data_IF_572230465088
#
_entry.id   IF_572230465088
#
_cell.length_a   1.000
_cell.length_b   1.000
_cell.length_c   1.000
_cell.angle_alpha   90.00
_cell.angle_beta   90.00
_cell.angle_gamma   90.00
#
_symmetry.space_group_name_H-M   'P 1'
#
loop_
_entity.id
_entity.type
_entity.pdbx_description
1 polymer ?
#
# COMPACT_ATOMS: atom_id res chain seq x y z
N UNK A 1 17.21 11.39 11.60
CA UNK A 1 16.51 10.21 11.26
C UNK A 1 15.23 9.79 12.15
N UNK A 2 14.25 10.42 11.37
CA UNK A 2 12.91 10.15 11.80
C UNK A 2 12.36 8.43 11.54
N UNK A 3 12.15 7.87 12.92
CA UNK A 3 11.19 6.50 12.39
C UNK A 3 9.42 6.47 12.88
N UNK A 4 8.59 5.98 11.85
CA UNK A 4 7.40 6.02 12.36
C UNK A 4 6.52 4.59 12.39
N UNK A 5 6.06 3.78 13.19
CA UNK A 5 5.50 2.73 12.67
C UNK A 5 3.81 2.94 13.15
N UNK A 6 2.83 2.15 12.19
CA UNK A 6 1.58 2.40 12.29
C UNK A 6 1.02 1.35 12.10
N UNK A 7 -0.19 0.58 12.89
CA UNK A 7 -0.83 -0.37 13.14
C UNK A 7 -2.26 0.07 12.82
N UNK A 8 -2.62 -1.07 12.14
CA UNK A 8 -4.02 -1.02 11.97
C UNK A 8 -4.59 -2.40 11.97
N UNK A 9 -6.15 -2.62 12.13
CA UNK A 9 -6.64 -3.62 11.80
C UNK A 9 -7.94 -3.51 11.36
N UNK A 10 -7.93 -4.39 10.22
CA UNK A 10 -9.28 -4.25 9.18
C UNK A 10 -10.08 -5.37 9.49
N UNK A 11 -11.71 -5.50 10.16
CA UNK A 11 -12.61 -6.66 10.24
C UNK A 11 -12.96 -7.40 9.25
N UNK A 12 -11.65 -7.32 8.27
CA UNK A 12 -12.11 -7.85 6.83
C UNK A 12 -11.24 -8.94 6.46
N UNK A 13 -11.64 -10.08 5.82
CA UNK A 13 -10.42 -10.94 5.69
C UNK A 13 -9.07 -10.57 4.63
N UNK A 14 -8.03 -11.30 4.84
CA UNK A 14 -6.95 -10.91 3.93
C UNK A 14 -7.33 -10.55 2.53
N UNK A 15 -7.56 -11.14 1.71
CA UNK A 15 -7.90 -11.52 0.24
C UNK A 15 -8.98 -10.25 0.28
N UNK A 16 -10.26 -9.98 0.69
CA UNK A 16 -10.75 -8.88 0.40
C UNK A 16 -9.86 -7.83 0.46
N UNK A 17 -9.27 -7.53 1.65
CA UNK A 17 -8.53 -6.39 1.76
C UNK A 17 -7.17 -6.36 0.95
N UNK A 18 -6.85 -7.24 0.25
CA UNK A 18 -5.82 -6.90 -0.92
C UNK A 18 -6.27 -6.21 -2.31
N UNK A 19 -7.55 -7.34 -2.18
CA UNK A 19 -8.58 -6.70 -3.70
C UNK A 19 -8.15 -5.54 -3.55
N UNK A 20 -9.31 -4.99 -2.57
CA UNK A 20 -9.37 -3.17 -2.46
C UNK A 20 -8.44 -2.30 -2.58
N UNK A 21 -7.15 -3.08 -1.74
CA UNK A 21 -5.93 -2.08 -2.00
C UNK A 21 -5.02 -1.86 -3.30
N UNK A 22 -5.52 -2.84 -4.22
CA UNK A 22 -4.96 -3.04 -5.43
C UNK A 22 -5.67 -2.20 -6.63
N UNK A 23 -7.38 -1.96 -5.95
CA UNK A 23 -8.21 -1.18 -6.88
C UNK A 23 -7.73 0.45 -6.88
N UNK A 24 -7.38 0.87 -6.23
CA UNK A 24 -6.39 2.45 -5.74
C UNK A 24 -5.62 2.56 -6.97
N UNK A 25 -5.29 1.64 -7.72
CA UNK A 25 -4.15 1.85 -8.89
C UNK A 25 -5.04 1.77 -10.25
N UNK A 26 -5.97 1.82 -10.87
CA UNK A 26 -6.44 1.43 -11.67
C UNK A 26 -6.60 2.72 -12.74
N UNK A 27 -6.79 3.60 -11.59
CA UNK A 27 -7.08 4.74 -12.11
C UNK A 27 -6.24 6.41 -11.42
N UNK A 28 -5.08 6.64 -11.97
CA UNK A 28 -4.06 7.59 -11.30
C UNK A 28 -4.31 8.90 -12.51
N UNK A 29 -3.69 9.89 -11.60
CA UNK A 29 -4.02 9.93 -9.91
C UNK A 29 -5.17 9.76 -9.19
N UNK A 30 -5.32 9.24 -8.40
CA UNK A 30 -6.68 8.87 -7.62
C UNK A 30 -7.54 9.98 -6.99
N UNK A 31 -8.10 10.39 -7.63
CA UNK A 31 -9.11 12.03 -6.98
C UNK A 31 -8.39 12.05 -5.15
N UNK A 32 -8.82 11.29 -4.50
CA UNK A 32 -8.79 11.02 -2.95
C UNK A 32 -7.36 10.78 -2.28
N UNK A 33 -6.10 10.42 -3.67
CA UNK A 33 -4.56 10.31 -3.40
C UNK A 33 -3.91 10.52 -4.19
N UNK A 34 -4.24 11.94 -4.50
CA UNK A 34 -3.14 12.80 -5.84
C UNK A 34 -2.26 13.49 -5.45
N UNK A 35 -0.87 12.63 -4.71
CA UNK A 35 0.01 12.87 -4.14
C UNK A 35 0.85 11.98 -5.22
N UNK A 36 0.04 10.54 -5.42
CA UNK A 36 0.46 9.45 -6.01
C UNK A 36 0.12 10.01 -8.11
N UNK A 37 0.81 10.71 -8.80
CA UNK A 37 0.57 10.79 -10.06
C UNK A 37 0.57 9.96 -11.45
N UNK A 38 1.55 8.83 -11.10
CA UNK A 38 1.69 7.89 -12.13
C UNK A 38 2.65 6.77 -11.53
N UNK A 39 2.48 5.38 -12.02
CA UNK A 39 3.04 4.10 -11.60
C UNK A 39 3.10 3.80 -13.46
N UNK A 40 4.67 3.01 -13.23
CA UNK A 40 5.24 1.86 -14.04
C UNK A 40 5.51 0.69 -13.14
N UNK A 41 4.36 -0.04 -14.00
CA UNK A 41 4.66 -1.70 -13.09
C UNK A 41 5.36 -2.53 -14.20
N UNK A 42 6.78 -3.15 -13.40
CA UNK A 42 7.88 -4.34 -14.29
C UNK A 42 8.46 -5.19 -13.43
N UNK A 43 8.58 -5.46 -14.02
CA UNK A 43 9.78 -7.25 -13.32
C UNK A 43 8.81 -8.02 -12.65
N UNK A 44 7.38 -8.46 -13.18
CA UNK A 44 6.92 -9.20 -12.95
C UNK A 44 7.60 -10.82 -12.74
N UNK A 45 7.33 -11.19 -11.56
CA UNK A 45 8.06 -12.87 -11.19
C UNK A 45 7.08 -13.74 -10.71
N UNK A 46 6.81 -14.92 -10.64
CA UNK A 46 5.75 -15.99 -10.03
C UNK A 46 6.83 -16.95 -9.46
N UNK A 47 6.55 -17.38 -8.26
CA UNK A 47 7.50 -18.63 -7.95
C UNK A 47 6.82 -19.64 -7.25
N UNK A 48 6.15 -20.48 -8.11
CA UNK A 48 5.21 -21.75 -8.39
C UNK A 48 5.49 -22.53 -6.69
N UNK A 49 6.81 -23.04 -6.26
CA UNK A 49 7.16 -23.16 -4.91
C UNK A 49 6.54 -22.89 -4.06
N UNK A 50 6.80 -21.76 -4.00
CA UNK A 50 6.01 -20.41 -2.85
C UNK A 50 4.92 -20.23 -3.44
N UNK A 51 3.94 -20.13 -3.93
CA UNK A 51 2.97 -19.58 -4.51
C UNK A 51 3.03 -17.86 -4.06
N UNK A 52 4.18 -17.23 -4.92
CA UNK A 52 5.12 -15.81 -4.51
C UNK A 52 4.77 -15.58 -5.51
N UNK A 53 3.79 -14.09 -6.08
CA UNK A 53 3.78 -13.14 -6.89
C UNK A 53 4.88 -12.04 -6.29
N UNK A 54 5.50 -11.54 -7.47
CA UNK A 54 6.68 -10.42 -7.06
C UNK A 54 6.80 -9.46 -8.39
N UNK A 55 6.52 -8.09 -8.13
CA UNK A 55 6.94 -7.26 -9.08
C UNK A 55 6.89 -6.10 -8.55
N UNK A 56 7.96 -5.13 -9.61
CA UNK A 56 8.05 -3.88 -9.31
C UNK A 56 7.35 -2.56 -9.48
N UNK A 57 6.90 -1.44 -8.75
CA UNK A 57 6.69 0.18 -9.24
C UNK A 57 7.20 0.71 -9.07
N UNK A 58 7.51 1.55 -10.48
CA UNK A 58 7.61 3.15 -10.67
C UNK A 58 6.93 4.27 -10.24
N UNK A 59 6.54 4.43 -9.14
CA UNK A 59 5.67 5.48 -8.80
C UNK A 59 6.17 7.21 -8.90
N UNK A 60 5.51 8.11 -9.43
CA UNK A 60 5.97 9.68 -9.84
C UNK A 60 5.01 9.58 -8.86
N UNK A 61 5.92 10.74 -7.64
CA UNK A 61 5.12 11.10 -6.32
C UNK A 61 5.53 12.71 -6.01
N UNK A 62 4.50 13.74 -6.24
CA UNK A 62 4.61 15.03 -5.76
C UNK A 62 4.47 15.01 -4.42
N UNK A 63 5.93 15.24 -4.35
CA UNK A 63 6.68 15.37 -2.79
C UNK A 63 5.57 16.35 -2.11
N UNK A 64 5.68 16.25 -0.81
CA UNK A 64 4.76 17.06 0.04
C UNK A 64 5.85 17.84 0.74
N UNK A 65 6.63 18.79 -0.22
CA UNK A 65 7.46 20.08 0.70
C UNK A 65 6.73 21.29 -0.48
N UNK A 66 7.15 22.62 0.70
CA UNK A 66 7.31 23.43 0.32
C UNK A 66 7.39 24.08 -0.86
N UNK A 67 6.92 24.87 -2.09
CA UNK A 67 7.60 25.37 -2.86
C UNK A 67 8.75 25.60 -3.31
N UNK A 68 9.10 26.78 -1.63
CA UNK A 68 10.62 27.20 -1.70
C UNK A 68 11.47 25.61 -1.45
N UNK A 69 10.84 24.67 -0.96
CA UNK A 69 12.04 23.96 -0.76
C UNK A 69 11.88 22.82 -2.22
N UNK A 70 10.74 22.92 -2.84
CA UNK A 70 11.43 22.21 -4.28
C UNK A 70 11.90 22.91 -5.26
N UNK A 71 11.86 24.90 -5.13
CA UNK A 71 13.03 25.43 -5.69
C UNK A 71 14.25 25.40 -5.49
N UNK A 72 14.40 25.09 -4.36
CA UNK A 72 15.95 25.05 -3.61
C UNK A 72 16.49 23.50 -3.96
N UNK A 73 15.76 22.56 -3.48
CA UNK A 73 16.24 21.01 -4.09
C UNK A 73 16.10 20.85 -5.64
N UNK A 74 15.28 21.44 -6.65
CA UNK A 74 15.06 21.16 -7.94
C UNK A 74 14.24 20.18 -7.98
N UNK A 75 13.55 19.67 -6.68
CA UNK A 75 12.66 18.66 -6.88
C UNK A 75 11.13 19.14 -7.26
N UNK A 76 10.34 18.85 -7.91
CA UNK A 76 9.15 19.00 -8.75
C UNK A 76 8.62 17.82 -8.06
N UNK A 77 9.34 16.60 -8.66
CA UNK A 77 8.88 15.20 -8.03
C UNK A 77 9.43 14.53 -7.45
N UNK A 78 9.33 13.32 -7.29
CA UNK A 78 10.14 12.00 -7.23
C UNK A 78 9.55 11.10 -7.61
N UNK A 79 10.97 9.72 -7.95
CA UNK A 79 10.65 8.36 -8.55
C UNK A 79 10.49 7.67 -7.14
N UNK A 80 9.73 7.14 -7.13
CA UNK A 80 9.76 5.70 -5.56
C UNK A 80 9.62 4.43 -6.30
N UNK A 81 10.46 3.70 -5.95
CA UNK A 81 10.72 2.25 -6.33
C UNK A 81 9.93 1.41 -4.86
N UNK A 82 9.19 0.68 -5.21
CA UNK A 82 8.40 -0.29 -4.86
C UNK A 82 8.28 -1.65 -5.22
N UNK A 83 9.06 -2.76 -4.20
CA UNK A 83 9.02 -3.78 -4.55
C UNK A 83 7.82 -4.66 -3.24
N UNK A 84 7.27 -5.13 -4.19
CA UNK A 84 5.87 -5.82 -3.75
C UNK A 84 5.97 -7.16 -3.95
N UNK A 85 4.93 -7.91 -3.05
CA UNK A 85 5.65 -9.41 -2.74
C UNK A 85 4.33 -10.25 -1.78
N UNK A 86 3.84 -10.79 -3.03
CA UNK A 86 2.35 -11.12 -2.53
C UNK A 86 2.78 -12.79 -2.27
N UNK A 87 2.46 -13.81 -1.26
CA UNK A 87 2.29 -15.17 -0.86
C UNK A 87 1.00 -15.91 -0.87
N UNK A 88 0.37 -16.07 -1.32
CA UNK A 88 -0.97 -17.16 -1.20
C UNK A 88 -1.07 -17.67 -0.14
N UNK A 89 0.07 -18.99 0.08
CA UNK A 89 0.17 -20.03 1.10
C UNK A 89 -0.01 -18.99 2.51
N UNK A 90 1.25 -18.12 2.49
CA UNK A 90 1.30 -17.71 3.99
C UNK A 90 0.23 -16.32 4.14
N UNK A 91 -0.82 -15.98 3.19
CA UNK A 91 -1.45 -14.98 3.51
C UNK A 91 -0.67 -13.91 3.50
N UNK A 92 0.03 -13.61 2.82
CA UNK A 92 0.96 -11.63 3.13
C UNK A 92 0.82 -11.25 2.00
N UNK A 93 0.96 -9.97 2.54
CA UNK A 93 1.66 -9.03 1.30
C UNK A 93 2.82 -8.14 1.66
N UNK A 94 3.84 -8.16 1.70
CA UNK A 94 4.78 -6.98 1.77
C UNK A 94 5.01 -6.18 0.56
N UNK A 95 5.02 -4.98 1.26
CA UNK A 95 5.48 -3.67 -0.07
C UNK A 95 7.02 -3.26 0.83
N UNK A 96 7.90 -2.53 0.00
CA UNK A 96 9.21 -2.18 0.01
C UNK A 96 9.35 -0.58 -0.65
N UNK A 97 9.13 0.38 -0.46
CA UNK A 97 9.63 1.50 -0.46
C UNK A 97 10.98 2.14 -0.40
N UNK A 98 11.24 2.90 -1.54
CA UNK A 98 12.86 3.40 -1.54
C UNK A 98 12.45 4.63 -2.51
N UNK A 99 13.02 5.60 -1.85
CA UNK A 99 13.17 6.85 -3.46
C UNK A 99 14.59 6.79 -3.99
N UNK A 100 14.13 6.85 -5.75
CA UNK A 100 15.31 6.33 -6.22
C UNK A 100 15.99 8.37 -6.14
N UNK A 101 14.84 9.14 -6.56
CA UNK A 101 15.50 10.40 -6.61
C UNK A 101 15.80 10.41 -5.23
N UNK A 102 16.79 12.08 -5.22
CA UNK A 102 17.63 13.32 -4.28
C UNK A 102 17.95 12.42 -3.31
N UNK A 103 18.29 11.36 -3.40
CA UNK A 103 18.65 10.51 -2.32
C UNK A 103 19.93 11.10 -1.52
N UNK A 104 20.48 12.18 -2.01
CA UNK A 104 21.57 13.22 -1.44
C UNK A 104 20.90 13.90 -0.43
N UNK A 105 19.85 14.45 -0.91
CA UNK A 105 19.19 15.54 0.08
C UNK A 105 18.22 14.57 1.22
N UNK A 106 17.64 13.43 0.96
CA UNK A 106 16.82 12.90 1.43
C UNK A 106 16.66 11.35 1.12
N UNK A 107 16.70 10.14 2.37
CA UNK A 107 16.43 9.05 2.08
C UNK A 107 15.30 8.62 2.65
N UNK A 108 13.67 7.84 2.14
CA UNK A 108 12.92 7.47 2.51
C UNK A 108 12.91 5.99 2.60
N UNK A 109 12.60 5.26 3.26
CA UNK A 109 12.80 3.45 3.51
C UNK A 109 11.08 3.15 4.23
N UNK A 110 10.26 2.67 3.79
CA UNK A 110 8.90 2.33 3.86
C UNK A 110 8.90 1.12 3.66
N UNK A 111 8.13 0.11 5.04
CA UNK A 111 8.21 -1.20 4.88
C UNK A 111 6.54 -1.48 5.24
N UNK A 112 5.91 -1.82 4.42
CA UNK A 112 4.07 -2.32 4.88
C UNK A 112 3.93 -3.88 4.58
N UNK A 113 3.28 -4.76 5.17
CA UNK A 113 2.88 -5.86 5.41
C UNK A 113 1.09 -5.89 5.54
N UNK A 114 0.50 -6.35 4.86
CA UNK A 114 -0.57 -6.62 5.12
C UNK A 114 -0.79 -8.19 5.48
N UNK A 115 -1.02 -8.89 6.83
CA UNK A 115 -0.97 -10.21 7.05
C UNK A 115 -2.25 -10.59 7.96
N UNK A 116 -3.08 -11.60 7.88
CA UNK A 116 -3.62 -12.29 8.75
C UNK A 116 -3.55 -12.19 10.14
N UNK A 117 -4.84 -11.31 10.44
CA UNK A 117 -4.70 -10.96 12.17
C UNK A 117 -4.06 -12.25 12.90
N UNK A 118 -3.35 -12.18 13.60
CA UNK A 118 -2.55 -13.56 14.92
C UNK A 118 -3.59 -14.22 15.86
N UNK A 119 -4.83 -13.21 15.79
CA UNK A 119 -5.82 -13.98 17.17
C UNK A 119 -6.94 -14.20 15.95
N UNK A 120 -7.27 -13.61 14.64
CA UNK A 120 -8.73 -13.88 14.14
C UNK A 120 -8.46 -14.02 12.71
N UNK A 121 -8.76 -14.90 12.30
CA UNK A 121 -8.42 -15.57 10.99
C UNK A 121 -9.19 -14.71 9.41
N UNK A 122 -10.55 -14.21 10.24
CA UNK A 122 -11.25 -13.54 9.25
C UNK A 122 -10.79 -12.36 9.29
N UNK A 123 -9.99 -11.24 10.13
CA UNK A 123 -9.50 -9.85 10.05
C UNK A 123 -7.90 -10.16 9.76
N UNK A 124 -7.84 -8.84 9.05
CA UNK A 124 -6.36 -8.51 8.38
C UNK A 124 -5.51 -7.78 9.02
N UNK A 125 -4.44 -8.03 9.62
CA UNK A 125 -3.27 -6.89 10.15
C UNK A 125 -2.92 -6.28 9.18
N UNK A 126 -2.69 -4.96 9.25
CA UNK A 126 -1.40 -4.09 8.55
C UNK A 126 -0.74 -3.40 9.65
N UNK A 127 0.80 -3.59 9.03
CA UNK A 127 1.53 -3.00 9.75
C UNK A 127 2.76 -2.58 8.75
N UNK A 128 2.79 -0.86 9.06
CA UNK A 128 3.71 0.35 8.27
C UNK A 128 5.00 0.95 9.22
N UNK A 129 5.97 0.70 8.40
CA UNK A 129 7.07 1.14 9.32
C UNK A 129 7.99 1.63 8.67
N UNK A 130 7.71 3.63 8.45
CA UNK A 130 8.79 4.03 7.19
C UNK A 130 9.73 4.57 8.22
N UNK A 131 11.01 5.22 7.56
CA UNK A 131 12.27 6.09 8.07
C UNK A 131 12.10 7.23 6.58
N UNK A 132 12.55 7.90 7.59
CA UNK A 132 12.81 9.42 6.66
C UNK A 132 14.66 10.22 7.48
N UNK A 133 15.25 10.04 6.63
CA UNK A 133 16.67 10.78 6.96
C UNK A 133 16.84 12.08 5.92
N UNK A 134 16.89 13.21 6.56
CA UNK A 134 16.83 14.21 5.36
C UNK A 134 18.64 15.08 6.24
N UNK A 135 19.42 14.19 4.71
CA UNK A 135 20.58 14.83 4.56
C UNK A 135 21.24 16.31 4.42
N UNK A 136 20.58 16.96 3.80
CA UNK A 136 21.23 18.07 3.36
C UNK A 136 19.59 18.99 3.25
N UNK A 137 19.75 20.23 4.11
CA UNK A 137 18.61 21.50 3.90
C UNK A 137 18.80 22.56 4.34
N UNK A 138 19.86 22.99 4.48
CA UNK A 138 20.75 24.33 5.11
C UNK A 138 20.04 24.26 6.77
N UNK A 139 20.12 23.52 7.44
CA UNK A 139 19.65 23.78 8.90
C UNK A 139 18.40 23.61 9.03
N UNK A 140 16.98 23.21 8.06
CA UNK A 140 15.95 23.41 8.17
C UNK A 140 15.22 22.01 8.32
N UNK A 141 16.34 20.67 8.44
CA UNK A 141 16.03 19.43 8.35
C UNK A 141 15.00 19.20 9.31
N UNK A 142 14.89 19.30 10.88
CA UNK A 142 13.63 19.16 11.55
C UNK A 142 12.45 19.59 11.02
N UNK A 143 12.42 20.87 10.39
CA UNK A 143 10.97 21.30 10.02
C UNK A 143 10.54 20.68 8.57
N UNK A 144 11.55 20.13 8.21
CA UNK A 144 11.38 19.71 6.83
C UNK A 144 10.22 17.96 6.74
N UNK A 145 11.20 17.56 7.93
CA UNK A 145 10.81 16.31 8.59
C UNK A 145 9.60 16.45 9.07
N UNK A 146 9.30 17.56 10.08
CA UNK A 146 8.20 17.16 10.09
C UNK A 146 6.60 17.91 9.35
N UNK A 147 7.01 18.95 8.22
CA UNK A 147 6.01 18.55 7.09
C UNK A 147 5.90 17.07 6.36
N UNK A 148 7.17 16.56 5.87
CA UNK A 148 6.93 15.38 5.56
C UNK A 148 5.98 14.46 6.16
N UNK A 149 6.13 14.15 7.56
CA UNK A 149 5.63 13.56 8.32
C UNK A 149 4.73 13.48 8.02
N UNK A 150 3.64 15.07 8.36
CA UNK A 150 2.71 15.06 8.68
C UNK A 150 1.76 15.00 6.79
N UNK A 151 2.15 14.97 5.90
CA UNK A 151 1.86 14.65 4.61
C UNK A 151 1.72 13.06 4.98
N UNK A 152 2.62 12.17 5.46
CA UNK A 152 2.42 10.83 5.43
C UNK A 152 1.16 10.34 6.40
N UNK A 153 0.81 10.97 7.12
CA UNK A 153 -0.08 10.65 8.18
C UNK A 153 -1.54 10.91 6.88
N UNK A 154 -1.48 12.09 6.67
CA UNK A 154 -2.44 12.71 5.64
C UNK A 154 -3.10 11.85 4.73
N UNK A 155 -2.04 11.16 3.64
CA UNK A 155 -1.60 10.43 2.58
C UNK A 155 -2.45 8.75 3.50
N UNK A 156 -2.17 8.81 4.75
CA UNK A 156 -2.25 7.41 5.17
C UNK A 156 -3.62 7.11 5.28
N UNK A 157 -4.28 8.05 5.88
CA UNK A 157 -5.66 8.55 5.90
C UNK A 157 -6.73 8.48 5.39
N UNK A 158 -5.70 9.10 4.22
CA UNK A 158 -6.75 9.36 2.58
C UNK A 158 -7.10 7.98 2.18
N UNK A 159 -6.02 7.43 1.48
CA UNK A 159 -5.71 5.46 1.11
C UNK A 159 -6.45 4.75 2.28
N UNK A 160 -6.68 4.77 3.73
CA UNK A 160 -7.26 4.16 3.90
C UNK A 160 -8.77 4.22 3.60
N UNK A 161 -8.73 5.32 3.60
CA UNK A 161 -10.58 5.48 3.26
C UNK A 161 -10.88 5.11 1.87
N UNK A 162 -9.80 5.20 0.73
CA UNK A 162 -10.38 4.65 -0.12
C UNK A 162 -10.31 2.94 -0.39
N UNK A 163 -9.24 2.48 0.44
CA UNK A 163 -9.29 1.33 0.53
C UNK A 163 -10.65 0.51 1.42
N UNK A 164 -11.09 1.08 2.43
CA UNK A 164 -12.60 1.15 2.81
C UNK A 164 -13.95 1.26 2.05
N UNK A 165 -14.03 2.00 1.16
CA UNK A 165 -14.77 1.98 0.22
C UNK A 165 -14.88 0.86 -0.85
N UNK A 166 -13.46 0.67 -1.45
CA UNK A 166 -13.86 -0.88 -1.80
C UNK A 166 -13.84 -1.91 -1.43
N UNK A 167 -13.43 -1.77 -0.26
CA UNK A 167 -13.88 -3.03 0.99
C UNK A 167 -15.73 -3.23 0.55
N UNK A 168 -16.42 -2.00 1.02
CA UNK A 168 -17.46 -1.69 0.82
C UNK A 168 -18.19 -1.95 -0.27
N UNK A 169 -17.44 -2.04 -1.21
CA UNK A 169 -18.34 -1.85 -2.58
C UNK A 169 -17.95 -3.60 -3.01
N UNK A 170 -17.33 -4.19 -2.97
CA UNK A 170 -17.06 -5.76 -2.86
C UNK A 170 -17.72 -6.50 -2.48
N UNK A 171 -18.04 -5.90 -0.95
CA UNK A 171 -18.72 -6.88 0.27
C UNK A 171 -20.27 -6.65 -0.58
N UNK A 172 -20.68 -5.52 -1.14
CA UNK A 172 -22.08 -4.83 -1.84
C UNK A 172 -22.49 -6.10 -3.18
N UNK A 173 -21.47 -6.08 -3.82
CA UNK A 173 -21.40 -6.94 -4.99
C UNK A 173 -21.46 -8.57 -4.53
N UNK A 174 -20.94 -9.05 -3.55
CA UNK A 174 -21.46 -10.44 -3.15
C UNK A 174 -20.58 -11.04 -3.49
N UNK A 175 -20.11 -11.22 -4.39
CA UNK A 175 -18.72 -11.37 -4.90
C UNK A 175 -17.68 -10.84 -5.15
N UNK A 176 -16.25 -11.71 -4.95
CA UNK A 176 -14.68 -10.97 -4.97
C UNK A 176 -14.85 -11.58 -6.31
N UNK A 177 -13.66 -10.76 -7.10
CA UNK A 177 -12.97 -10.96 -8.40
C UNK A 177 -12.20 -12.37 -8.29
N UNK A 178 -11.87 -13.20 -9.19
CA UNK A 178 -10.98 -14.43 -9.33
C UNK A 178 -9.27 -13.34 -8.56
N UNK A 179 -8.83 -12.37 -9.06
CA UNK A 179 -7.77 -12.00 -9.15
C UNK A 179 -7.77 -10.17 -8.79
N UNK A 180 -7.06 -9.74 -7.96
CA UNK A 180 -6.87 -8.41 -7.76
C UNK A 180 -5.64 -7.82 -9.29
N UNK A 181 -6.53 -6.47 -9.32
CA UNK A 181 -5.60 -5.96 -10.36
C UNK A 181 -4.35 -5.60 -10.59
N UNK A 182 -3.63 -5.87 -9.68
CA UNK A 182 -1.78 -6.29 -9.72
C UNK A 182 -1.98 -7.57 -10.43
N UNK A 183 -2.54 -8.24 -9.65
CA UNK A 183 -1.99 -9.96 -9.84
C UNK A 183 -2.49 -10.10 -11.51
N UNK A 184 -3.76 -9.36 -11.68
CA UNK A 184 -4.67 -9.62 -13.60
C UNK A 184 -3.48 -9.19 -14.29
N UNK A 185 -2.73 -8.06 -14.20
CA UNK A 185 -1.29 -7.00 -14.68
C UNK A 185 -0.52 -8.59 -15.30
N UNK A 186 -0.05 -8.64 -14.07
CA UNK A 186 1.05 -9.77 -14.04
C UNK A 186 0.78 -11.12 -14.75
N UNK A 187 -0.21 -11.60 -14.72
CA UNK A 187 -0.45 -12.74 -15.49
C UNK A 187 -1.00 -12.28 -16.96
N UNK A 188 -1.25 -11.12 -17.48
CA UNK A 188 -1.46 -10.84 -18.78
C UNK A 188 0.04 -10.52 -19.37
N UNK A 189 0.75 -10.08 -18.62
CA UNK A 189 2.49 -10.12 -19.02
C UNK A 189 3.16 -10.88 -19.23
N UNK A 190 3.22 -12.30 -18.28
CA UNK A 190 3.78 -13.45 -18.33
C UNK A 190 3.17 -13.81 -19.45
N UNK A 191 1.99 -13.93 -19.92
CA UNK A 191 1.54 -14.83 -20.65
C UNK A 191 1.88 -14.03 -22.42
N UNK A 192 2.11 -12.63 -22.27
CA UNK A 192 3.01 -11.90 -23.63
C UNK A 192 3.81 -12.17 -23.89
N UNK A 193 4.61 -13.13 -23.03
CA UNK A 193 6.08 -13.17 -23.53
C UNK A 193 5.88 -15.05 -23.47
N UNK A 194 5.36 -15.65 -22.79
CA UNK A 194 4.94 -17.34 -23.05
C UNK A 194 4.89 -17.85 -24.05
N UNK A 195 5.44 -18.75 -24.77
CA UNK A 195 4.47 -20.01 -25.74
C UNK A 195 3.47 -20.47 -25.08
N UNK A 196 3.32 -20.76 -24.53
CA UNK A 196 2.16 -21.79 -23.15
C UNK A 196 1.78 -20.39 -22.84
N UNK A 197 0.16 -20.73 -23.09
CA UNK A 197 -0.88 -20.10 -22.31
C UNK A 197 -0.39 -20.76 -20.16
N UNK A 198 -0.46 -19.26 -19.86
CA UNK A 198 -0.06 -20.11 -18.00
C UNK A 198 -1.73 -20.08 -17.68
N UNK A 199 -1.84 -21.66 -17.99
CA UNK A 199 -3.68 -21.65 -17.69
C UNK A 199 -3.54 -22.76 -16.10
N UNK A 200 -2.57 -23.23 -15.71
CA UNK A 200 -2.59 -23.72 -14.60
C UNK A 200 -2.50 -23.00 -12.99
N UNK A 201 -2.89 -21.33 -13.27
CA UNK A 201 -2.72 -21.01 -11.54
C UNK A 201 -4.55 -21.39 -11.45
N UNK A 202 -5.20 -22.70 -11.23
CA UNK A 202 -6.42 -23.36 -10.34
C UNK A 202 -5.36 -23.21 -8.97
N UNK A 203 -5.92 -22.04 -8.72
CA UNK A 203 -5.74 -22.04 -6.83
C UNK A 203 -7.19 -22.08 -6.33
N UNK A 204 -7.98 -23.20 -6.56
CA UNK A 204 -9.83 -22.53 -6.11
C UNK A 204 -9.97 -21.51 -4.97
N UNK A 205 -9.88 -20.19 -5.62
CA UNK A 205 -11.20 -19.72 -4.71
C UNK A 205 -11.82 -19.05 -5.88
N UNK A 206 -13.07 -20.19 -5.86
CA UNK A 206 -14.30 -19.78 -6.59
C UNK A 206 -14.33 -18.52 -6.07
N UNK A 207 -15.51 -17.25 -6.69
CA UNK A 207 -15.99 -16.61 -6.28
C UNK A 207 -16.85 -16.73 -5.10
N UNK A 208 -16.26 -16.37 -3.67
CA UNK A 208 -16.44 -17.10 -2.51
C UNK A 208 -17.50 -15.81 -2.11
N UNK A 209 -19.00 -16.84 -2.49
CA UNK A 209 -20.14 -16.02 -1.64
C UNK A 209 -20.26 -15.13 -0.49
N UNK A 210 -19.67 -13.57 -0.61
CA UNK A 210 -19.27 -13.21 0.35
C UNK A 210 -20.34 -12.53 1.04
N UNK A 211 -20.59 -12.87 1.82
CA UNK A 211 -22.20 -13.07 3.00
C UNK A 211 -22.24 -11.63 3.61
N UNK A 212 -22.13 -10.29 3.35
CA UNK A 212 -22.44 -9.42 4.32
C UNK A 212 -23.18 -9.86 6.18
N UNK A 213 -23.76 -10.78 5.98
CA UNK A 213 -24.51 -11.58 7.44
C UNK A 213 -23.56 -12.07 8.00
N UNK A 214 -22.23 -12.26 7.65
CA UNK A 214 -21.43 -13.28 8.70
C UNK A 214 -20.31 -11.66 9.07
N UNK A 215 -20.60 -11.18 9.16
CA UNK A 215 -19.41 -10.26 9.44
C UNK A 215 -20.04 -9.56 10.69
N UNK A 216 -20.17 -9.70 11.90
CA UNK A 216 -20.85 -9.09 12.64
C UNK A 216 -20.43 -7.31 12.92
N UNK A 217 -21.05 -7.18 12.02
CA UNK A 217 -21.02 -4.90 11.91
C UNK A 217 -22.20 -4.89 13.14
N UNK A 218 -20.97 -5.10 14.33
CA UNK A 218 -21.82 -3.94 15.58
C UNK A 218 -21.41 -2.68 15.38
N UNK A 219 -22.02 -1.95 14.75
CA UNK A 219 -21.77 -0.90 14.35
C UNK A 219 -21.58 -0.07 15.93
N UNK A 220 -19.91 0.22 16.13
CA UNK A 220 -19.50 0.70 17.22
C UNK A 220 -19.61 2.32 17.15
N UNK A 221 -20.24 3.27 17.98
CA UNK A 221 -20.35 4.53 18.09
C UNK A 221 -19.01 4.87 17.82
N UNK A 222 -18.92 5.70 16.66
CA UNK A 222 -17.62 6.70 15.74
C UNK A 222 -17.67 7.94 17.31
N UNK A 223 -18.34 7.77 18.21
CA UNK A 223 -17.93 9.08 19.79
C UNK A 223 -16.79 8.25 20.38
N UNK A 224 -16.02 7.24 20.44
CA UNK A 224 -15.17 6.78 21.04
C UNK A 224 -13.78 7.11 20.06
N UNK A 225 -13.80 7.48 18.95
CA UNK A 225 -12.44 7.65 18.30
C UNK A 225 -11.95 8.88 18.92
N UNK A 226 -11.50 9.23 19.75
CA UNK A 226 -11.00 9.72 20.67
C UNK A 226 -9.30 9.57 21.29
N UNK A 227 -8.58 9.25 20.13
CA UNK A 227 -7.15 9.92 20.29
C UNK A 227 -6.38 9.22 19.04
N UNK A 228 -6.05 9.93 18.38
CA UNK A 228 -5.08 9.50 16.88
C UNK A 228 -4.09 8.28 17.97
N UNK A 229 -4.16 7.41 17.30
CA UNK A 229 -3.18 5.72 17.40
C UNK A 229 -1.65 6.65 17.39
N UNK A 230 -1.22 7.67 18.26
CA UNK A 230 -0.11 7.96 18.38
C UNK A 230 1.14 7.39 17.61
N UNK A 231 1.75 8.20 16.15
CA UNK A 231 2.75 7.77 15.88
C UNK A 231 3.33 8.10 16.44
N UNK A 232 4.35 6.66 17.22
CA UNK A 232 5.37 6.49 18.22
C UNK A 232 6.39 6.58 17.68
N UNK A 233 6.88 8.03 17.95
CA UNK A 233 8.47 8.47 17.23
C UNK A 233 8.99 8.45 18.38
N UNK A 234 10.37 7.02 17.66
CA UNK A 234 11.45 6.44 18.43
C UNK A 234 12.56 7.71 17.94
N UNK A 235 12.92 8.61 19.04
CA UNK A 235 14.40 9.45 19.30
C UNK A 235 15.58 8.66 19.29
N UNK A 236 15.93 8.08 18.20
CA UNK A 236 17.43 7.28 18.49
C UNK A 236 18.40 8.47 18.36
#
# INVERSE_FOLDING_TARGET
MREAKLLHTYKEPWHLVIQAYQQRFENLPHPRIPALLGAEFDNFAYEPSSQELSWVVLGQVDVPVASWVKKLSGCSHCIFRTINTINYSARTLKIRITNDDFRHIAVVEESNCFRVHPENDQWTEYEQVSRLTIRSLLGMQSQVEGIVMKSYSENYEAGRSVDNEFIQKLLGAGHLPRRGYLEAMTVAHLNEGATIPFTHMEHSITALPYSAKELDIESEDDSQINQPDAVKLHHL
#
